data_IF_988292316656
#
_entry.id   IF_988292316656
#
_cell.length_a   1.000
_cell.length_b   1.000
_cell.length_c   1.000
_cell.angle_alpha   90.00
_cell.angle_beta   90.00
_cell.angle_gamma   90.00
#
_symmetry.space_group_name_H-M   'P 1'
#
loop_
_entity.id
_entity.type
_entity.pdbx_description
1 polymer ?
#
# COMPACT_ATOMS: atom_id res chain seq x y z
N UNK A 1 -3.81 -12.75 -19.81
CA UNK A 1 -4.87 -11.29 -20.85
C UNK A 1 -6.19 -12.10 -21.02
N UNK A 2 -6.68 -12.60 -22.14
CA UNK A 2 -7.83 -13.02 -22.48
C UNK A 2 -8.60 -13.94 -21.85
N UNK A 3 -8.52 -14.76 -20.83
CA UNK A 3 -8.84 -15.36 -19.55
C UNK A 3 -8.91 -15.35 -18.62
N UNK A 4 -8.98 -13.73 -18.27
CA UNK A 4 -8.88 -12.92 -16.88
C UNK A 4 -10.45 -13.01 -16.48
N UNK A 5 -11.13 -12.66 -17.08
CA UNK A 5 -12.58 -13.01 -16.39
C UNK A 5 -13.01 -14.05 -15.90
N UNK A 6 -12.59 -15.37 -16.57
CA UNK A 6 -13.27 -16.68 -16.79
C UNK A 6 -12.19 -16.86 -15.59
N UNK A 7 -11.32 -16.82 -15.40
CA UNK A 7 -10.28 -17.22 -13.93
C UNK A 7 -11.08 -16.45 -12.71
N UNK A 8 -11.25 -15.37 -12.52
CA UNK A 8 -11.90 -14.60 -11.94
C UNK A 8 -13.39 -14.98 -11.11
N UNK A 9 -14.24 -15.60 -12.12
CA UNK A 9 -14.95 -16.31 -11.95
C UNK A 9 -14.88 -18.09 -11.43
N UNK A 10 -14.16 -18.34 -11.81
CA UNK A 10 -13.66 -19.65 -11.26
C UNK A 10 -13.18 -19.50 -9.54
N UNK A 11 -12.20 -18.27 -9.13
CA UNK A 11 -11.95 -18.25 -7.92
C UNK A 11 -13.16 -17.79 -7.36
N UNK A 12 -14.59 -16.68 -7.78
CA UNK A 12 -15.22 -16.85 -7.16
C UNK A 12 -16.49 -17.77 -6.72
N UNK A 13 -15.93 -19.14 -7.36
CA UNK A 13 -16.93 -20.18 -7.17
C UNK A 13 -16.68 -21.04 -5.56
N UNK A 14 -15.99 -20.74 -5.00
CA UNK A 14 -15.34 -21.47 -3.98
C UNK A 14 -15.14 -23.04 -4.23
N UNK A 15 -15.34 -23.38 -5.52
CA UNK A 15 -14.86 -24.90 -6.00
C UNK A 15 -13.71 -25.73 -5.82
N UNK A 16 -12.75 -26.71 -5.62
CA UNK A 16 -11.60 -27.16 -5.47
C UNK A 16 -11.22 -27.29 -6.39
N UNK A 17 -11.10 -26.10 -7.46
CA UNK A 17 -10.50 -25.92 -8.81
C UNK A 17 -8.86 -25.58 -8.55
N UNK A 18 -8.06 -26.29 -9.17
CA UNK A 18 -6.40 -25.92 -8.98
C UNK A 18 -6.24 -24.75 -10.60
N UNK A 19 -5.59 -23.62 -10.73
CA UNK A 19 -4.78 -23.34 -11.73
C UNK A 19 -3.37 -22.63 -11.18
N UNK A 20 -3.02 -23.02 -12.71
CA UNK A 20 -1.63 -22.70 -12.96
C UNK A 20 -1.36 -22.02 -13.71
N UNK A 21 -0.54 -20.54 -13.05
CA UNK A 21 -0.45 -19.96 -14.21
C UNK A 21 1.23 -19.37 -14.49
N UNK A 22 1.92 -19.79 -15.95
CA UNK A 22 2.95 -20.06 -15.85
C UNK A 22 3.15 -18.71 -16.80
N UNK A 23 3.68 -17.52 -15.35
CA UNK A 23 4.39 -16.13 -15.92
C UNK A 23 5.41 -16.20 -16.66
N UNK A 24 5.33 -16.01 -17.93
CA UNK A 24 6.63 -15.58 -19.17
C UNK A 24 6.22 -14.41 -19.18
N UNK A 25 5.61 -13.49 -18.61
CA UNK A 25 5.70 -12.38 -18.62
C UNK A 25 5.69 -11.28 -20.31
N UNK A 26 4.85 -12.41 -21.38
CA UNK A 26 4.91 -11.70 -22.46
C UNK A 26 4.21 -13.25 -23.20
N UNK A 27 3.68 -13.25 -24.14
CA UNK A 27 3.12 -13.91 -24.97
C UNK A 27 4.26 -14.83 -25.85
N UNK A 28 4.96 -15.98 -25.33
CA UNK A 28 5.81 -16.49 -25.61
C UNK A 28 5.69 -17.09 -27.05
N UNK A 29 4.34 -17.91 -26.99
CA UNK A 29 4.27 -18.80 -28.24
C UNK A 29 3.59 -18.36 -29.53
N UNK A 30 3.54 -16.89 -29.49
CA UNK A 30 3.05 -16.13 -30.62
C UNK A 30 4.38 -14.84 -30.77
N UNK A 31 5.45 -15.34 -30.26
CA UNK A 31 6.81 -14.83 -30.63
C UNK A 31 7.02 -13.16 -29.52
N UNK A 32 6.42 -13.51 -28.54
CA UNK A 32 7.11 -12.32 -27.69
C UNK A 32 6.02 -11.31 -27.55
N UNK A 33 4.79 -11.45 -27.62
CA UNK A 33 3.41 -10.05 -28.06
C UNK A 33 3.85 -9.33 -26.27
N UNK A 34 3.20 -8.01 -26.05
CA UNK A 34 3.13 -7.33 -25.20
C UNK A 34 2.03 -7.96 -24.20
N UNK A 35 2.10 -8.08 -23.33
CA UNK A 35 0.77 -8.25 -21.85
C UNK A 35 0.99 -7.87 -20.77
N UNK A 36 -0.25 -7.70 -19.97
CA UNK A 36 -0.50 -6.92 -19.11
C UNK A 36 0.24 -7.58 -17.90
N UNK A 37 1.14 -8.97 -17.73
CA UNK A 37 2.13 -8.90 -16.66
C UNK A 37 3.33 -8.36 -17.22
N UNK A 38 3.66 -8.11 -18.09
CA UNK A 38 5.15 -7.34 -18.63
C UNK A 38 4.77 -6.29 -17.31
N UNK A 39 6.53 -5.57 -17.51
CA UNK A 39 7.21 -4.51 -16.51
C UNK A 39 6.88 -3.55 -17.50
N UNK A 40 6.71 -2.38 -16.52
CA UNK A 40 7.01 -1.13 -17.42
C UNK A 40 9.05 -0.63 -17.88
N UNK A 41 8.89 -0.60 -19.09
CA UNK A 41 9.79 -0.17 -19.57
C UNK A 41 10.68 -1.80 -20.34
N UNK A 42 9.85 -2.75 -20.43
CA UNK A 42 9.84 -3.96 -20.87
C UNK A 42 9.59 -3.97 -22.45
N UNK A 43 10.96 -4.07 -23.14
CA UNK A 43 10.83 -4.46 -24.66
C UNK A 43 10.39 -5.46 -25.17
N UNK A 44 8.72 -5.44 -26.07
CA UNK A 44 8.24 -6.69 -26.55
C UNK A 44 7.51 -6.78 -27.57
N UNK A 45 7.14 -7.41 -28.66
CA UNK A 45 6.10 -6.85 -29.49
C UNK A 45 5.14 -6.53 -29.42
N UNK A 46 4.54 -5.19 -29.96
CA UNK A 46 3.61 -4.14 -29.60
C UNK A 46 4.11 -3.36 -28.73
N UNK A 47 5.21 -3.33 -27.88
CA UNK A 47 5.54 -2.42 -26.85
C UNK A 47 7.22 -2.04 -27.36
N UNK A 48 7.81 -1.58 -28.49
CA UNK A 48 9.17 -1.52 -29.01
C UNK A 48 9.75 -0.33 -27.83
N UNK A 49 11.34 -0.48 -28.19
CA UNK A 49 11.89 0.46 -27.90
C UNK A 49 12.59 2.00 -29.31
N UNK A 50 11.45 3.04 -29.12
CA UNK A 50 11.55 3.57 -30.15
C UNK A 50 12.16 5.20 -29.92
N UNK A 51 11.67 6.45 -30.38
CA UNK A 51 12.47 7.86 -30.10
C UNK A 51 11.50 8.00 -29.50
N UNK A 52 9.82 7.71 -29.28
CA UNK A 52 8.85 8.48 -28.34
C UNK A 52 8.23 7.48 -27.02
N UNK A 53 8.77 5.98 -27.41
CA UNK A 53 8.36 4.82 -26.36
C UNK A 53 9.08 3.62 -26.02
N UNK A 54 9.37 3.91 -24.46
CA UNK A 54 10.66 3.00 -24.19
C UNK A 54 10.24 2.18 -24.22
N UNK A 55 9.42 1.09 -24.65
CA UNK A 55 9.00 0.11 -24.17
C UNK A 55 7.41 0.26 -23.56
N UNK A 56 6.97 -0.81 -22.65
CA UNK A 56 5.80 -0.99 -22.17
C UNK A 56 5.30 0.49 -21.23
N UNK A 57 4.61 0.91 -21.01
CA UNK A 57 4.35 1.88 -20.35
C UNK A 57 3.47 1.57 -19.02
N UNK A 58 2.65 0.86 -19.48
CA UNK A 58 1.65 0.32 -18.23
C UNK A 58 2.40 -0.19 -17.28
N UNK A 59 1.76 -0.42 -15.94
CA UNK A 59 2.09 -0.59 -14.68
C UNK A 59 1.87 -2.41 -14.66
N UNK A 60 2.79 -3.17 -14.26
CA UNK A 60 2.18 -4.68 -14.39
C UNK A 60 1.41 -4.94 -13.65
N UNK A 61 -0.14 -5.68 -13.88
CA UNK A 61 -0.99 -6.33 -13.37
C UNK A 61 -0.93 -7.52 -12.44
N UNK A 62 -0.77 -7.23 -11.29
CA UNK A 62 -0.16 -8.06 -9.58
C UNK A 62 -1.69 -9.15 -9.81
N UNK A 63 -1.52 -10.02 -10.54
CA UNK A 63 -2.99 -11.33 -10.44
C UNK A 63 -2.82 -11.68 -9.02
N UNK A 64 -1.32 -11.85 -8.38
CA UNK A 64 -1.67 -12.42 -6.52
C UNK A 64 -2.75 -11.45 -6.00
N UNK A 65 -2.72 -9.75 -5.97
CA UNK A 65 -3.31 -9.21 -5.19
C UNK A 65 -4.69 -9.08 -5.97
N UNK A 66 -5.10 -9.25 -6.77
CA UNK A 66 -6.35 -9.45 -7.32
C UNK A 66 -7.43 -10.59 -7.36
N UNK A 67 -5.88 -11.87 -6.87
CA UNK A 67 -6.50 -12.88 -6.58
C UNK A 67 -7.23 -13.26 -5.02
N UNK A 68 -6.32 -12.51 -4.04
CA UNK A 68 -6.60 -12.15 -2.74
C UNK A 68 -7.52 -11.46 -2.51
N UNK A 69 -8.10 -10.78 -3.33
CA UNK A 69 -9.14 -9.70 -3.27
C UNK A 69 -10.52 -10.88 -3.19
N UNK A 70 -10.66 -11.98 -3.73
CA UNK A 70 -11.82 -12.58 -3.27
C UNK A 70 -11.75 -13.37 -2.42
N UNK A 71 -10.74 -13.54 -1.39
CA UNK A 71 -11.05 -13.95 0.04
C UNK A 71 -10.78 -15.02 0.40
N UNK A 72 -11.08 -16.03 -0.48
CA UNK A 72 -11.23 -17.46 -0.43
C UNK A 72 -10.58 -18.36 -1.28
N UNK A 73 -9.62 -17.69 -2.26
CA UNK A 73 -8.71 -18.68 -2.85
C UNK A 73 -7.08 -18.41 -1.80
N UNK A 74 -6.70 -19.68 -2.50
CA UNK A 74 -5.68 -19.72 -1.61
C UNK A 74 -4.56 -19.31 -2.80
N UNK A 75 -3.72 -18.56 -2.82
CA UNK A 75 -3.26 -18.16 -3.54
C UNK A 75 -0.93 -18.21 -3.18
N UNK A 76 -0.62 -18.71 -3.86
CA UNK A 76 0.49 -19.06 -3.84
C UNK A 76 1.37 -18.44 -5.09
N UNK A 77 2.75 -17.25 -5.01
CA UNK A 77 3.43 -16.67 -6.09
C UNK A 77 4.71 -17.24 -5.72
N UNK A 78 5.19 -18.30 -6.63
CA UNK A 78 6.87 -18.44 -6.25
C UNK A 78 7.57 -18.67 -7.47
N UNK A 79 9.08 -19.17 -7.39
CA UNK A 79 9.56 -19.40 -8.45
C UNK A 79 10.47 -20.99 -8.73
N UNK A 80 11.38 -20.92 -9.71
CA UNK A 80 12.10 -22.26 -9.20
C UNK A 80 13.35 -21.47 -8.68
N UNK A 81 13.36 -20.49 -8.24
CA UNK A 81 14.84 -20.11 -7.38
C UNK A 81 14.50 -20.00 -5.50
N UNK A 82 13.38 -20.35 -5.06
CA UNK A 82 12.95 -21.20 -3.94
C UNK A 82 12.51 -22.76 -4.12
N UNK A 83 13.10 -23.74 -4.43
CA UNK A 83 12.18 -24.72 -4.57
C UNK A 83 11.61 -25.21 -3.64
N UNK A 84 12.06 -25.22 -2.15
CA UNK A 84 11.56 -25.70 -1.14
C UNK A 84 10.13 -25.36 -0.65
N UNK A 85 10.13 -23.50 -1.14
CA UNK A 85 9.06 -22.62 -0.58
C UNK A 85 7.94 -23.31 -2.14
N UNK A 86 8.06 -23.40 -3.16
CA UNK A 86 7.89 -23.91 -3.73
C UNK A 86 7.05 -24.91 -3.90
N UNK A 87 7.70 -26.49 -3.98
CA UNK A 87 7.22 -27.59 -3.13
C UNK A 87 5.98 -27.85 -2.16
N UNK A 88 6.61 -27.12 -1.26
CA UNK A 88 5.89 -26.75 0.40
C UNK A 88 4.65 -26.01 -0.23
N UNK A 89 4.20 -25.49 -0.52
CA UNK A 89 3.14 -24.60 -0.98
C UNK A 89 1.82 -24.86 -1.94
N UNK A 90 2.90 -25.53 -2.82
CA UNK A 90 2.12 -25.92 -3.69
C UNK A 90 1.14 -27.74 -3.41
N UNK A 91 2.06 -28.45 -2.41
CA UNK A 91 1.21 -29.22 -1.37
C UNK A 91 0.12 -28.37 -0.25
N UNK A 92 0.25 -27.69 0.20
CA UNK A 92 -0.58 -26.63 1.17
C UNK A 92 -1.47 -26.65 -0.22
N UNK A 93 -1.47 -25.91 -0.96
CA UNK A 93 -2.45 -25.36 -2.46
C UNK A 93 -3.22 -26.42 -2.34
N UNK A 94 -2.53 -27.77 -2.77
CA UNK A 94 -3.53 -28.97 -3.46
C UNK A 94 -4.06 -29.47 -2.53
N UNK A 95 -4.31 -29.24 -0.80
CA UNK A 95 -5.01 -30.11 0.25
C UNK A 95 -6.45 -29.28 0.62
N UNK A 96 -6.18 -27.76 -0.06
CA UNK A 96 -7.14 -26.85 0.13
C UNK A 96 -8.57 -27.30 -0.35
N UNK A 97 -9.87 -26.95 0.53
CA UNK A 97 -10.87 -26.68 -0.09
C UNK A 97 -11.92 -26.07 -1.08
N UNK A 98 -10.74 -24.95 -1.28
CA UNK A 98 -11.49 -23.89 -2.61
C UNK A 98 -10.74 -23.71 -3.10
N UNK A 99 -10.43 -22.72 -4.03
CA UNK A 99 -10.07 -22.30 -5.16
C UNK A 99 -8.21 -22.30 -4.81
N UNK A 100 -7.74 -22.71 -5.56
CA UNK A 100 -6.10 -22.00 -5.53
C UNK A 100 -5.52 -21.77 -6.45
N UNK A 101 -4.42 -20.95 -6.70
CA UNK A 101 -4.05 -20.37 -7.69
C UNK A 101 -2.66 -20.19 -7.17
N UNK A 102 -2.01 -20.91 -8.50
CA UNK A 102 -0.33 -20.90 -8.36
C UNK A 102 0.14 -19.75 -9.55
N UNK A 103 0.47 -19.04 -9.29
CA UNK A 103 1.56 -18.18 -10.00
C UNK A 103 3.07 -18.39 -9.90
N UNK A 104 3.66 -19.22 -11.36
CA UNK A 104 4.88 -19.07 -11.00
C UNK A 104 5.57 -18.01 -12.18
N UNK A 105 6.25 -17.62 -11.46
CA UNK A 105 7.73 -17.07 -12.27
C UNK A 105 7.99 -17.54 -13.18
N UNK A 106 8.23 -17.45 -14.49
CA UNK A 106 9.44 -18.61 -15.55
C UNK A 106 9.70 -17.94 -16.46
N UNK A 107 10.98 -17.70 -16.02
CA UNK A 107 12.24 -17.17 -16.84
C UNK A 107 11.97 -17.83 -18.33
N UNK A 108 12.36 -17.03 -19.45
CA UNK A 108 11.83 -17.26 -20.58
C UNK A 108 12.99 -16.91 -21.40
N UNK A 109 13.95 -18.10 -21.91
CA UNK A 109 15.11 -17.56 -22.59
C UNK A 109 15.19 -16.96 -23.79
N UNK A 110 14.48 -17.37 -24.57
CA UNK A 110 14.35 -17.02 -25.80
C UNK A 110 13.71 -15.24 -25.85
N UNK A 111 12.72 -15.00 -25.21
CA UNK A 111 12.10 -14.06 -25.02
C UNK A 111 12.67 -12.89 -23.81
N UNK A 112 13.43 -13.22 -22.76
CA UNK A 112 14.04 -12.57 -21.88
C UNK A 112 15.20 -12.27 -22.55
N UNK A 113 15.92 -12.88 -23.35
CA UNK A 113 17.18 -13.17 -24.31
C UNK A 113 18.35 -12.95 -23.01
N UNK A 114 17.97 -14.77 -22.23
CA UNK A 114 18.71 -15.21 -21.19
C UNK A 114 19.78 -16.32 -22.12
N UNK A 115 20.63 -16.53 -21.51
CA UNK A 115 21.88 -17.78 -21.73
C UNK A 115 20.85 -19.14 -21.94
N UNK A 116 20.94 -19.80 -22.37
CA UNK A 116 20.07 -21.78 -22.48
C UNK A 116 20.23 -22.01 -20.98
N UNK A 117 20.96 -21.53 -20.16
CA UNK A 117 21.14 -22.18 -18.62
C UNK A 117 20.36 -21.17 -17.89
N UNK A 118 20.43 -19.90 -18.21
CA UNK A 118 20.40 -18.57 -17.63
C UNK A 118 19.10 -18.61 -16.57
N UNK A 119 18.05 -19.37 -16.96
CA UNK A 119 16.60 -19.63 -16.14
C UNK A 119 16.69 -19.77 -14.57
N UNK A 120 17.73 -20.12 -13.88
CA UNK A 120 17.54 -20.69 -12.39
C UNK A 120 18.37 -18.97 -11.84
N UNK A 121 19.52 -18.62 -12.67
CA UNK A 121 19.80 -17.73 -11.94
C UNK A 121 18.90 -16.22 -12.24
N UNK A 122 18.12 -16.08 -13.45
CA UNK A 122 17.47 -15.24 -13.78
C UNK A 122 16.05 -15.22 -13.00
N UNK A 123 15.47 -16.35 -12.50
CA UNK A 123 14.81 -16.71 -11.49
C UNK A 123 15.15 -15.87 -10.28
N UNK A 124 16.22 -16.26 -9.70
CA UNK A 124 17.23 -16.07 -8.07
C UNK A 124 16.77 -14.34 -8.02
N UNK A 125 17.82 -13.74 -9.56
CA UNK A 125 17.83 -12.53 -9.85
C UNK A 125 16.77 -11.89 -9.23
N UNK A 126 15.36 -12.18 -10.46
CA UNK A 126 13.85 -11.86 -9.82
C UNK A 126 13.79 -11.66 -8.35
N UNK A 127 13.51 -12.01 -8.00
CA UNK A 127 13.43 -12.74 -6.32
C UNK A 127 14.33 -11.77 -5.36
N UNK A 128 15.61 -11.98 -5.64
CA UNK A 128 16.22 -11.09 -4.74
C UNK A 128 16.34 -9.26 -5.22
N UNK A 129 15.69 -9.32 -5.76
CA UNK A 129 15.53 -7.74 -6.67
C UNK A 129 14.53 -6.67 -6.28
N UNK A 130 13.20 -7.52 -5.64
CA UNK A 130 11.83 -7.51 -5.27
C UNK A 130 11.16 -7.35 -6.86
N UNK A 131 11.73 -7.66 -7.81
CA UNK A 131 11.26 -7.70 -9.17
C UNK A 131 9.78 -8.43 -9.06
N UNK A 132 10.02 -10.19 -8.61
CA UNK A 132 8.48 -10.88 -8.43
C UNK A 132 8.99 -11.45 -7.18
N UNK A 133 8.51 -11.00 -5.96
CA UNK A 133 9.17 -11.49 -4.27
C UNK A 133 7.91 -12.93 -4.74
N UNK A 134 8.29 -13.63 -3.89
CA UNK A 134 7.49 -14.26 -3.02
C UNK A 134 6.22 -14.51 -2.34
N UNK A 135 4.89 -14.77 -2.50
CA UNK A 135 3.92 -14.47 -1.69
C UNK A 135 2.91 -15.81 -1.43
N UNK A 136 2.85 -15.86 -0.30
CA UNK A 136 2.05 -16.95 -0.21
C UNK A 136 0.35 -16.31 0.38
N UNK A 137 -0.91 -16.68 -0.02
CA UNK A 137 -2.23 -16.02 0.98
C UNK A 137 -3.27 -17.42 1.11
N UNK A 138 -3.12 -17.74 2.49
CA UNK A 138 -3.97 -18.46 3.05
C UNK A 138 -5.17 -18.46 3.31
N UNK A 139 -6.25 -18.41 3.29
CA UNK A 139 -7.78 -17.74 3.87
C UNK A 139 -7.96 -18.77 5.01
N UNK A 140 -7.55 -19.79 5.26
CA UNK A 140 -7.78 -20.27 6.44
C UNK A 140 -7.03 -19.85 7.72
N UNK A 141 -5.80 -19.72 7.57
CA UNK A 141 -4.68 -19.56 8.78
C UNK A 141 -5.19 -18.09 9.72
N UNK A 142 -6.15 -17.01 8.81
CA UNK A 142 -6.73 -15.83 9.96
C UNK A 142 -8.30 -15.41 9.37
N UNK A 143 -8.25 -14.19 9.89
CA UNK A 143 -9.42 -13.10 9.27
C UNK A 143 -8.98 -12.23 8.80
N UNK A 144 -7.59 -11.33 9.43
CA UNK A 144 -6.93 -10.45 8.93
C UNK A 144 -6.30 -10.47 7.60
N UNK A 145 -6.29 -9.64 6.31
CA UNK A 145 -4.94 -9.93 5.83
C UNK A 145 -3.49 -10.21 6.26
N UNK A 146 -3.05 -10.00 7.30
CA UNK A 146 -1.43 -10.23 7.99
C UNK A 146 -1.41 -11.52 8.49
N UNK A 147 -2.72 -12.17 8.91
CA UNK A 147 -2.14 -13.37 9.49
C UNK A 147 -2.99 -14.25 8.04
N UNK A 148 -3.25 -14.29 6.98
CA UNK A 148 -3.07 -15.05 5.70
C UNK A 148 -2.52 -14.97 4.90
N UNK A 149 -1.16 -14.13 5.16
CA UNK A 149 -0.42 -13.56 3.83
C UNK A 149 0.82 -13.95 4.36
N UNK A 150 1.88 -14.68 3.69
CA UNK A 150 3.27 -15.51 4.26
C UNK A 150 4.31 -14.79 3.16
N UNK A 151 5.20 -14.19 3.55
CA UNK A 151 6.18 -13.54 3.03
C UNK A 151 7.61 -14.32 3.24
N UNK A 152 7.86 -15.44 4.08
CA UNK A 152 8.93 -16.00 4.73
C UNK A 152 9.60 -16.18 3.33
N UNK A 153 9.01 -16.64 2.17
CA UNK A 153 9.95 -17.55 1.12
C UNK A 153 10.89 -16.23 0.39
N UNK A 154 10.60 -15.08 1.00
CA UNK A 154 11.58 -13.95 0.42
C UNK A 154 12.78 -13.40 1.08
N UNK A 155 14.27 -13.33 0.62
CA UNK A 155 15.38 -13.35 1.25
C UNK A 155 15.17 -11.63 1.64
N UNK A 156 15.83 -11.43 2.88
CA UNK A 156 15.59 -10.18 3.90
C UNK A 156 14.63 -9.49 3.78
N UNK A 157 13.42 -9.77 4.35
CA UNK A 157 11.89 -9.60 4.34
C UNK A 157 11.45 -8.03 4.80
N UNK A 158 12.89 -8.05 5.92
CA UNK A 158 12.81 -6.57 6.71
C UNK A 158 13.40 -5.67 5.86
N UNK A 159 14.63 -5.67 4.64
CA UNK A 159 15.53 -4.78 3.94
C UNK A 159 14.44 -4.84 2.91
N UNK A 160 14.60 -3.06 2.82
CA UNK A 160 14.23 -2.43 1.18
C UNK A 160 15.35 -4.08 -0.25
N UNK A 161 16.31 -3.75 0.31
CA UNK A 161 17.17 -4.68 -0.78
C UNK A 161 18.18 -6.00 -0.33
N UNK A 162 17.83 -6.89 -0.79
CA UNK A 162 18.88 -7.64 -0.62
C UNK A 162 20.55 -7.56 -0.74
N UNK A 163 22.12 -7.78 -0.74
CA UNK A 163 22.85 -7.58 -0.72
C UNK A 163 23.99 -8.73 -0.98
N UNK A 164 24.67 -8.40 -2.15
CA UNK A 164 25.93 -9.22 -2.70
C UNK A 164 27.13 -8.51 -2.11
N UNK A 165 28.12 -9.48 -3.17
CA UNK A 165 29.51 -9.07 -2.52
C UNK A 165 29.91 -9.19 -4.44
N UNK A 166 31.00 -8.06 -4.46
CA UNK A 166 31.45 -7.62 -6.01
C UNK A 166 32.85 -7.46 -5.74
N UNK A 167 33.36 -8.71 -6.55
CA UNK A 167 34.76 -8.69 -6.38
C UNK A 167 35.44 -7.94 -7.47
N UNK A 168 36.70 -7.58 -7.96
CA UNK A 168 36.69 -6.68 -9.06
C UNK A 168 38.38 -6.35 -8.76
N UNK A 169 39.60 -6.23 -9.84
CA UNK A 169 40.77 -5.67 -9.64
C UNK A 169 40.40 -4.24 -10.04
N UNK A 170 41.26 -3.54 -9.11
CA UNK A 170 41.81 -2.30 -9.05
C UNK A 170 42.76 -2.05 -9.96
N UNK A 171 43.14 -0.96 -10.40
CA UNK A 171 44.25 -0.79 -11.15
C UNK A 171 45.90 -1.35 -11.44
N UNK A 172 45.52 -1.50 -9.96
CA UNK A 172 47.35 -1.88 -9.95
C UNK A 172 47.28 -3.80 -9.89
N UNK A 173 45.71 -3.86 -9.95
CA UNK A 173 45.99 -5.11 -10.64
C UNK A 173 45.40 -6.10 -8.99
N UNK A 174 44.94 -5.82 -7.78
CA UNK A 174 45.01 -6.33 -7.02
C UNK A 174 43.23 -6.91 -6.33
N UNK A 175 43.00 -7.73 -6.15
CA UNK A 175 41.39 -7.78 -5.79
C UNK A 175 41.23 -7.10 -4.59
N UNK A 176 39.94 -6.35 -4.58
CA UNK A 176 39.23 -5.57 -3.86
C UNK A 176 37.99 -6.09 -3.71
N UNK A 177 37.01 -5.95 -3.03
CA UNK A 177 35.40 -6.49 -2.81
C UNK A 177 34.71 -5.09 -2.56
N UNK A 178 33.59 -5.53 -2.53
CA UNK A 178 32.51 -4.31 -2.47
C UNK A 178 31.35 -4.83 -2.21
N UNK A 179 30.73 -4.55 -0.50
CA UNK A 179 28.88 -5.20 -0.69
C UNK A 179 28.09 -4.09 -1.56
N UNK A 180 27.29 -4.37 -2.12
CA UNK A 180 26.03 -3.72 -2.91
C UNK A 180 24.88 -4.31 -2.93
N UNK A 181 23.74 -3.41 -2.92
CA UNK A 181 22.60 -3.99 -2.73
C UNK A 181 22.00 -4.87 -4.28
N UNK A 182 21.33 -5.82 -4.38
CA UNK A 182 20.62 -6.35 -5.17
C UNK A 182 19.35 -5.30 -5.65
N UNK A 183 19.96 -4.44 -6.92
CA UNK A 183 18.91 -3.99 -7.05
C UNK A 183 17.64 -4.33 -8.33
N UNK A 184 16.36 -3.31 -8.22
CA UNK A 184 15.27 -3.92 -9.79
C UNK A 184 16.41 -3.35 -10.77
N UNK A 185 17.52 -2.54 -10.96
CA UNK A 185 18.08 -1.95 -12.00
C UNK A 185 18.88 -3.64 -12.32
N UNK A 186 19.98 -3.87 -11.36
CA UNK A 186 20.66 -5.30 -11.42
C UNK A 186 20.19 -5.99 -12.23
N UNK A 187 18.36 -6.67 -11.44
CA UNK A 187 18.02 -7.55 -12.64
C UNK A 187 17.59 -7.26 -13.66
N UNK A 188 16.73 -6.12 -13.77
CA UNK A 188 16.99 -5.46 -15.50
C UNK A 188 17.96 -5.99 -16.37
N UNK A 189 19.04 -5.44 -16.03
CA UNK A 189 20.02 -5.24 -16.79
C UNK A 189 20.88 -6.79 -17.33
N UNK A 190 20.00 -7.89 -16.46
CA UNK A 190 20.90 -9.38 -16.84
C UNK A 190 19.68 -9.54 -18.30
N UNK A 191 18.56 -8.97 -18.60
CA UNK A 191 17.87 -9.46 -19.32
C UNK A 191 17.67 -8.77 -20.81
N UNK A 192 17.66 -9.37 -21.82
CA UNK A 192 17.33 -8.41 -22.91
C UNK A 192 16.40 -7.44 -23.46
N UNK A 193 15.03 -8.08 -22.51
CA UNK A 193 14.09 -7.05 -23.32
C UNK A 193 14.40 -5.74 -21.97
N UNK A 194 15.21 -5.39 -21.22
CA UNK A 194 15.82 -3.79 -21.03
C UNK A 194 17.10 -3.56 -21.04
N UNK A 195 17.99 -4.44 -21.74
CA UNK A 195 18.79 -3.70 -22.19
C UNK A 195 19.50 -2.59 -23.43
N UNK A 196 18.20 -1.97 -23.83
CA UNK A 196 18.09 -0.40 -24.01
C UNK A 196 18.28 0.52 -22.93
N UNK A 197 17.61 -0.23 -22.24
CA UNK A 197 17.82 1.21 -21.03
C UNK A 197 19.54 1.78 -20.71
N UNK A 198 19.78 0.84 -20.87
CA UNK A 198 21.50 1.03 -20.52
C UNK A 198 22.39 1.19 -21.19
N UNK A 199 23.45 2.64 -20.95
CA UNK A 199 24.54 3.15 -21.73
C UNK A 199 25.78 2.88 -20.56
N UNK A 200 26.79 2.74 -21.36
CA UNK A 200 28.41 3.17 -20.78
C UNK A 200 28.20 4.65 -20.36
N UNK A 201 28.63 4.73 -18.77
CA UNK A 201 28.77 6.08 -18.24
C UNK A 201 29.98 6.97 -19.03
N UNK A 202 29.67 8.20 -19.07
CA UNK A 202 30.99 8.81 -20.01
C UNK A 202 30.99 10.01 -18.99
N UNK A 203 32.39 11.16 -19.32
CA UNK A 203 32.89 11.79 -18.41
C UNK A 203 31.97 12.67 -17.96
N UNK A 204 31.19 13.23 -18.82
CA UNK A 204 30.18 14.39 -18.58
C UNK A 204 28.87 14.24 -17.23
N UNK A 205 28.85 12.82 -16.97
CA UNK A 205 27.62 12.67 -16.17
C UNK A 205 27.77 12.93 -15.12
N UNK A 206 26.73 14.02 -14.30
CA UNK A 206 26.83 13.94 -12.87
C UNK A 206 26.01 12.53 -12.28
N UNK A 207 26.87 11.54 -12.28
CA UNK A 207 26.86 10.40 -11.35
C UNK A 207 26.25 9.45 -9.90
N UNK A 208 25.30 9.53 -9.29
CA UNK A 208 25.10 8.80 -8.49
C UNK A 208 24.68 7.15 -8.21
N UNK A 209 25.04 7.18 -7.64
CA UNK A 209 24.19 4.96 -7.50
C UNK A 209 23.20 5.01 -7.20
N UNK A 210 22.56 3.89 -8.37
CA UNK A 210 21.40 3.74 -8.67
C UNK A 210 20.30 3.80 -6.98
N UNK A 211 20.79 3.04 -5.90
CA UNK A 211 20.32 2.64 -4.64
C UNK A 211 19.77 4.00 -3.99
N UNK A 212 20.95 4.86 -3.92
CA UNK A 212 20.67 6.15 -3.20
C UNK A 212 19.79 6.91 -4.46
N UNK A 213 19.77 6.81 -5.43
CA UNK A 213 19.09 7.76 -6.72
C UNK A 213 17.63 7.65 -6.02
N UNK A 214 17.01 5.99 -5.98
CA UNK A 214 15.79 5.94 -5.94
C UNK A 214 15.15 6.39 -4.30
N UNK A 215 16.27 7.13 -3.29
CA UNK A 215 16.16 6.96 -2.05
C UNK A 215 16.04 8.54 -2.00
N UNK A 216 15.98 9.29 -2.97
CA UNK A 216 15.58 10.71 -3.59
C UNK A 216 14.49 11.25 -3.93
N UNK A 217 13.80 12.28 -3.65
CA UNK A 217 12.39 12.61 -4.15
C UNK A 217 12.65 13.33 -5.74
N UNK A 218 11.62 13.21 -6.40
CA UNK A 218 11.63 12.90 -7.62
C UNK A 218 12.01 14.52 -8.14
N UNK A 219 12.03 16.10 -7.37
CA UNK A 219 12.65 17.23 -7.90
C UNK A 219 14.43 17.28 -8.18
N UNK A 220 14.77 16.34 -6.81
CA UNK A 220 16.58 16.03 -6.66
C UNK A 220 17.05 15.11 -7.79
N UNK A 221 16.11 14.55 -8.13
CA UNK A 221 16.54 13.39 -9.59
C UNK A 221 16.95 13.93 -10.57
N UNK A 222 15.97 15.11 -10.98
CA UNK A 222 16.03 15.93 -12.35
C UNK A 222 17.61 16.22 -12.66
N UNK A 223 18.34 16.47 -11.81
CA UNK A 223 19.97 17.22 -12.38
C UNK A 223 21.04 15.52 -12.04
N UNK A 224 20.72 14.68 -11.70
CA UNK A 224 21.49 13.40 -11.22
C UNK A 224 21.24 12.28 -12.07
N UNK A 225 22.11 11.37 -12.61
CA UNK A 225 21.78 10.36 -13.61
C UNK A 225 22.33 8.75 -12.46
N UNK A 226 21.21 8.24 -12.34
CA UNK A 226 21.56 6.86 -11.82
C UNK A 226 22.59 6.00 -12.31
N UNK A 227 23.49 5.11 -11.89
CA UNK A 227 24.29 4.17 -12.28
C UNK A 227 25.05 3.19 -11.70
N UNK A 228 24.78 2.08 -12.22
CA UNK A 228 24.82 0.80 -11.53
C UNK A 228 26.87 0.45 -11.82
N UNK A 229 27.19 -0.54 -11.15
CA UNK A 229 28.16 -0.97 -10.86
C UNK A 229 28.31 -2.44 -11.62
N UNK A 230 29.39 -2.76 -12.95
CA UNK A 230 29.42 -3.62 -13.61
C UNK A 230 31.03 -4.39 -13.52
N UNK A 231 30.95 -5.42 -13.57
CA UNK A 231 32.45 -6.05 -13.84
C UNK A 231 32.58 -7.06 -15.25
N UNK A 232 33.88 -6.48 -15.78
CA UNK A 232 33.94 -7.32 -17.11
C UNK A 232 34.21 -8.46 -16.92
N UNK A 233 34.60 -9.47 -18.40
CA UNK A 233 35.14 -10.60 -18.54
C UNK A 233 36.33 -10.70 -17.58
N UNK A 234 37.29 -9.44 -18.02
CA UNK A 234 38.58 -9.22 -17.23
C UNK A 234 38.70 -8.79 -15.91
N UNK A 235 37.67 -8.83 -15.11
CA UNK A 235 37.31 -8.49 -13.91
C UNK A 235 37.51 -6.50 -13.41
N UNK A 236 37.80 -5.99 -14.34
CA UNK A 236 37.74 -4.75 -14.14
C UNK A 236 36.37 -3.83 -13.97
N UNK A 237 36.20 -3.07 -13.49
CA UNK A 237 34.96 -2.57 -13.00
C UNK A 237 34.47 -0.87 -13.88
N UNK A 238 33.62 -1.35 -13.72
CA UNK A 238 32.83 -0.37 -14.92
C UNK A 238 31.85 0.09 -14.51
N UNK A 239 30.73 1.54 -14.50
CA UNK A 239 29.65 2.47 -14.25
C UNK A 239 28.80 2.04 -15.65
N UNK A 240 27.76 1.49 -15.27
CA UNK A 240 26.57 1.93 -16.47
C UNK A 240 25.48 2.90 -16.03
N UNK A 241 24.86 3.27 -17.07
CA UNK A 241 24.25 4.56 -16.90
C UNK A 241 22.62 3.62 -16.76
N UNK A 242 21.57 3.68 -16.10
CA UNK A 242 20.48 3.38 -16.32
C UNK A 242 19.28 4.41 -16.15
N UNK A 243 18.74 3.99 -17.31
CA UNK A 243 17.12 5.26 -17.98
C UNK A 243 16.09 5.69 -16.69
N UNK A 244 15.21 6.02 -16.82
CA UNK A 244 14.35 6.90 -15.91
C UNK A 244 13.55 5.54 -15.98
N UNK A 245 13.01 5.02 -17.10
CA UNK A 245 12.21 3.74 -17.11
C UNK A 245 12.09 2.97 -16.20
N UNK A 246 13.68 2.22 -16.03
CA UNK A 246 14.31 1.51 -14.92
C UNK A 246 14.09 1.85 -13.31
N UNK A 247 14.15 3.24 -13.04
CA UNK A 247 14.06 4.48 -11.75
C UNK A 247 12.45 3.95 -11.57
N UNK A 248 11.56 4.21 -12.44
CA UNK A 248 9.89 4.38 -12.39
C UNK A 248 9.59 3.12 -12.27
N UNK A 249 10.31 1.79 -12.91
CA UNK A 249 9.86 0.24 -12.64
C UNK A 249 10.45 0.21 -10.86
N UNK A 250 11.79 0.38 -10.42
CA UNK A 250 12.26 0.44 -9.50
C UNK A 250 11.22 1.05 -8.02
N UNK A 251 10.61 2.20 -8.43
CA UNK A 251 9.72 3.13 -7.43
C UNK A 251 8.56 2.19 -7.31
N UNK A 252 8.04 1.99 -8.76
CA UNK A 252 6.91 0.70 -8.78
C UNK A 252 7.46 -0.40 -8.15
N UNK A 253 7.93 -1.59 -7.77
CA UNK A 253 8.47 -2.95 -7.34
C UNK A 253 8.43 -2.13 -5.86
N UNK A 254 9.36 -1.35 -5.98
CA UNK A 254 9.20 -1.07 -4.27
C UNK A 254 8.04 -0.87 -3.19
N UNK A 255 6.93 0.13 -4.31
CA UNK A 255 5.80 0.25 -3.66
C UNK A 255 5.15 -0.93 -3.55
N UNK A 256 4.96 -1.47 -4.71
CA UNK A 256 4.32 -3.15 -4.24
C UNK A 256 4.93 -3.94 -3.73
N UNK A 257 6.49 -3.93 -2.92
CA UNK A 257 6.89 -4.41 -1.67
C UNK A 257 6.82 -3.93 -0.15
N UNK A 258 6.50 -2.96 -0.29
CA UNK A 258 5.88 -2.04 0.73
C UNK A 258 4.20 -2.37 1.31
N UNK A 259 3.41 -2.57 -0.27
CA UNK A 259 1.82 -2.95 0.06
C UNK A 259 2.16 -4.09 0.81
N UNK A 260 3.07 -5.14 0.34
CA UNK A 260 2.89 -6.72 0.63
C UNK A 260 3.11 -6.86 2.05
N UNK A 261 4.66 -5.78 2.67
CA UNK A 261 4.79 -5.96 3.87
C UNK A 261 3.77 -4.97 4.86
N UNK A 262 2.81 -4.28 4.70
CA UNK A 262 1.72 -3.90 5.64
C UNK A 262 0.77 -4.81 5.47
N UNK A 263 0.47 -5.35 4.42
CA UNK A 263 -0.81 -6.38 4.16
C UNK A 263 -0.33 -7.57 4.87
N UNK A 264 0.50 -7.97 5.23
CA UNK A 264 1.62 -9.28 6.07
C UNK A 264 1.71 -8.68 7.68
N UNK A 265 1.40 -7.69 7.87
CA UNK A 265 1.65 -7.24 9.29
C UNK A 265 3.13 -6.97 9.51
N UNK A 266 4.39 -7.26 8.48
CA UNK A 266 5.65 -7.31 8.92
C UNK A 266 6.13 -5.91 8.74
N UNK A 267 5.21 -4.70 8.22
CA UNK A 267 5.52 -3.13 8.53
C UNK A 267 4.04 -2.41 8.94
N UNK A 268 4.28 -1.52 9.57
CA UNK A 268 3.32 -0.54 10.37
C UNK A 268 3.34 0.81 9.78
N UNK A 269 1.93 0.62 8.90
CA UNK A 269 1.94 2.31 8.25
C UNK A 269 2.12 3.57 9.44
N UNK A 270 2.53 4.42 8.46
CA UNK A 270 2.77 5.44 9.13
C UNK A 270 1.77 6.31 9.92
N UNK A 271 0.44 5.90 9.78
CA UNK A 271 -0.36 6.18 10.73
C UNK A 271 -0.65 6.18 11.85
N UNK A 272 -0.38 4.63 11.42
CA UNK A 272 -0.51 3.48 13.23
C UNK A 272 0.51 3.87 13.85
N UNK A 273 1.82 4.18 13.21
CA UNK A 273 2.86 4.64 14.05
C UNK A 273 2.72 6.50 14.55
N UNK A 274 2.38 6.95 13.96
CA UNK A 274 2.51 8.70 14.27
C UNK A 274 1.09 8.54 15.70
N UNK A 275 0.08 7.71 15.97
CA UNK A 275 -0.82 7.38 16.26
C UNK A 275 -0.24 6.60 17.85
N UNK A 276 0.66 5.76 17.27
CA UNK A 276 1.67 5.02 18.70
C UNK A 276 2.29 6.17 19.71
N UNK A 277 3.02 6.73 18.45
CA UNK A 277 4.39 7.81 19.17
C UNK A 277 3.55 9.11 19.74
N UNK A 278 2.88 9.42 19.40
CA UNK A 278 1.79 10.58 20.23
C UNK A 278 1.07 9.88 21.30
N UNK A 279 0.82 9.09 21.61
CA UNK A 279 0.48 8.17 22.69
C UNK A 279 1.14 7.85 23.47
N UNK A 280 2.71 7.37 23.28
CA UNK A 280 3.73 7.41 23.92
C UNK A 280 4.50 8.55 24.13
N UNK A 281 4.26 10.06 23.57
CA UNK A 281 4.72 10.94 24.02
C UNK A 281 3.91 10.98 24.97
N UNK A 282 2.55 11.34 24.72
CA UNK A 282 1.76 11.66 25.69
C UNK A 282 2.37 10.91 27.46
N UNK A 283 2.31 9.85 27.03
CA UNK A 283 2.54 8.96 28.72
C UNK A 283 4.16 9.05 29.24
N UNK A 284 5.01 9.22 28.33
CA UNK A 284 6.37 9.85 29.03
C UNK A 284 6.01 11.61 29.39
N UNK A 285 5.53 12.09 28.75
CA UNK A 285 5.47 13.62 29.14
C UNK A 285 4.68 13.37 30.68
N UNK A 286 3.31 12.72 30.95
CA UNK A 286 2.46 12.24 32.11
C UNK A 286 4.25 11.48 32.90
N UNK A 287 4.42 10.58 32.98
CA UNK A 287 5.62 10.65 33.63
C UNK A 287 6.43 11.73 33.92
N UNK A 288 7.22 12.19 33.76
CA UNK A 288 7.94 13.37 33.42
C UNK A 288 7.20 14.11 34.44
N UNK A 289 6.14 14.68 34.38
CA UNK A 289 5.12 15.43 35.23
C UNK A 289 5.31 14.82 36.58
N UNK A 290 4.96 13.58 36.99
CA UNK A 290 4.87 13.23 37.82
C UNK A 290 6.08 13.01 39.25
N UNK A 291 7.24 12.67 38.00
CA UNK A 291 8.71 12.52 38.49
C UNK A 291 9.16 14.13 38.86
N UNK A 292 8.85 15.41 38.06
CA UNK A 292 9.41 16.49 38.41
C UNK A 292 7.87 17.31 39.62
N UNK A 293 6.89 16.66 39.94
CA UNK A 293 6.27 16.80 41.00
C UNK A 293 6.26 16.37 41.90
N UNK A 294 6.94 14.86 42.49
CA UNK A 294 8.01 14.25 43.06
C UNK A 294 8.83 15.27 43.63
N UNK A 295 10.06 15.42 43.04
CA UNK A 295 11.22 16.26 43.39
C UNK A 295 11.03 17.17 43.82
N UNK A 296 10.04 18.37 43.17
CA UNK A 296 9.40 19.57 43.86
C UNK A 296 9.32 19.26 45.45
N UNK A 297 8.24 18.49 45.42
CA UNK A 297 7.72 18.09 46.92
C UNK A 297 9.31 17.50 47.69
N UNK A 298 9.27 16.76 47.29
CA UNK A 298 10.77 16.41 47.98
C UNK A 298 11.76 17.62 48.06
N UNK A 299 12.36 18.37 47.25
CA UNK A 299 12.98 19.76 48.04
C UNK A 299 12.12 20.47 48.59
N UNK A 300 10.95 21.00 48.25
CA UNK A 300 9.82 21.73 49.76
C UNK A 300 10.32 21.30 50.54
N UNK A 301 9.64 19.88 50.82
CA UNK A 301 10.01 19.03 52.26
C UNK A 301 11.32 19.32 52.59
N UNK A 302 12.67 19.21 52.08
CA UNK A 302 13.69 19.68 52.18
C UNK A 302 14.04 20.67 52.91
N UNK A 303 13.93 21.80 52.64
CA UNK A 303 13.92 23.43 52.56
C UNK A 303 13.04 23.79 53.74
N UNK A 304 11.81 23.01 53.75
CA UNK A 304 10.98 23.48 54.96
C UNK A 304 11.82 23.09 56.53
N UNK A 305 12.24 21.53 56.14
CA UNK A 305 12.61 20.67 57.43
C UNK A 305 14.31 21.00 57.82
N UNK A 306 15.10 21.54 56.88
CA UNK A 306 16.32 21.83 56.87
C UNK A 306 16.67 23.18 58.26
N UNK A 307 15.95 24.43 57.64
CA UNK A 307 16.07 25.36 58.72
C UNK A 307 15.74 25.27 60.38
N UNK A 308 15.03 23.91 60.33
CA UNK A 308 14.19 23.78 61.69
C UNK A 308 15.29 23.20 62.41
N UNK A 309 16.04 22.10 61.70
CA UNK A 309 17.10 20.81 61.97
C UNK A 309 18.53 21.46 62.36
N UNK A 310 18.88 22.75 61.52
CA UNK A 310 19.83 23.60 61.67
C UNK A 310 19.29 24.44 62.90
N UNK A 311 18.80 24.72 63.37
CA UNK A 311 18.14 26.02 64.13
C UNK A 311 18.69 25.02 65.96
N UNK A 312 17.72 23.61 65.17
CA UNK A 312 17.64 22.72 66.95
C UNK A 312 19.24 22.40 66.99
N UNK A 313 20.30 22.08 65.93
CA UNK A 313 21.72 21.81 66.48
C UNK A 313 22.62 22.91 66.40
N UNK A 314 22.30 24.04 66.46
CA UNK A 314 22.55 25.49 66.55
C UNK A 314 22.08 25.79 67.95
N UNK A 315 21.01 25.17 68.57
CA UNK A 315 20.58 24.98 70.00
C UNK A 315 20.93 24.70 70.89
N UNK A 316 21.12 23.09 70.14
CA UNK A 316 21.49 21.91 71.15
C UNK A 316 23.68 22.62 71.35
N UNK A 317 24.08 22.97 70.12
CA UNK A 317 25.03 23.38 70.03
C UNK A 317 25.87 24.23 71.55
N UNK A 318 24.54 25.48 71.51
CA UNK A 318 24.88 26.59 72.23
C UNK A 318 24.43 26.00 73.64
N UNK A 319 23.37 25.30 73.94
CA UNK A 319 23.36 24.68 75.62
C UNK A 319 24.24 23.86 75.79
N UNK A 320 24.89 22.71 74.89
CA UNK A 320 25.95 21.45 75.04
C UNK A 320 27.38 23.02 75.96
N UNK A 321 27.63 24.28 75.26
CA UNK A 321 28.67 24.82 75.33
C UNK A 321 28.34 26.05 76.79
N UNK A 322 28.25 25.67 77.84
CA UNK A 322 28.31 25.82 79.10
C UNK A 322 28.53 27.28 79.01
N UNK A 323 27.72 28.58 79.56
CA UNK A 323 27.93 29.83 79.00
C UNK A 323 29.62 30.34 79.78
N UNK A 324 30.00 30.96 79.03
CA UNK A 324 31.21 31.53 78.75
C UNK A 324 31.58 32.93 77.67
N UNK A 325 30.94 32.66 76.46
CA UNK A 325 31.17 33.25 75.22
C UNK A 325 29.99 34.26 74.91
N UNK A 326 30.27 35.41 74.46
CA UNK A 326 29.40 35.71 73.94
C UNK A 326 29.01 35.94 72.73
N UNK A 327 27.81 36.43 72.50
CA UNK A 327 26.87 36.19 70.94
C UNK A 327 27.70 36.92 69.55
N UNK A 328 28.77 37.76 70.11
CA UNK A 328 29.32 38.07 69.38
C UNK A 328 30.62 37.06 68.26
N UNK A 329 31.14 36.16 69.85
CA UNK A 329 32.13 35.34 68.94
C UNK A 329 31.43 34.40 68.29
N UNK A 330 30.27 33.90 68.65
CA UNK A 330 29.49 32.86 68.35
C UNK A 330 28.94 33.05 66.86
N UNK A 331 28.49 34.20 66.91
CA UNK A 331 28.17 34.72 65.28
C UNK A 331 29.07 34.84 64.78
N UNK A 332 30.59 35.27 64.64
CA UNK A 332 31.72 35.20 63.64
C UNK A 332 31.78 33.40 63.39
N UNK A 333 31.76 32.57 64.53
CA UNK A 333 31.63 31.45 64.37
C UNK A 333 30.57 30.59 63.42
N UNK A 334 29.39 30.80 63.59
CA UNK A 334 28.31 30.92 62.58
C UNK A 334 28.30 31.39 61.25
N UNK A 335 29.41 32.11 60.58
CA UNK A 335 29.35 32.94 59.62
C UNK A 335 30.79 32.18 58.82
N UNK A 336 31.44 31.48 59.66
CA UNK A 336 32.51 30.64 59.32
C UNK A 336 31.72 28.99 59.55
N UNK A 337 30.95 28.57 59.65
CA UNK A 337 30.13 27.29 59.56
C UNK A 337 29.78 26.87 58.27
N UNK A 338 30.63 26.64 57.88
CA UNK A 338 30.39 25.43 56.52
C UNK A 338 29.35 24.11 56.62
N UNK A 339 28.05 24.68 56.77
CA UNK A 339 27.39 23.05 57.44
C UNK A 339 27.53 22.18 56.37
N UNK A 340 27.36 20.79 56.76
CA UNK A 340 27.62 19.65 55.86
C UNK A 340 27.18 20.07 54.67
N UNK A 341 28.32 20.11 52.99
CA UNK A 341 28.09 20.18 51.80
C UNK A 341 27.41 19.26 51.68
N UNK A 342 25.99 19.63 50.64
CA UNK A 342 24.86 18.58 50.31
C UNK A 342 25.86 18.23 48.72
N UNK A 343 26.49 17.68 49.20
CA UNK A 343 27.20 17.49 47.70
C UNK A 343 25.71 16.78 46.88
N UNK A 344 25.03 17.54 45.90
CA UNK A 344 24.29 17.02 44.50
C UNK A 344 25.23 15.71 44.25
N UNK A 345 24.59 14.98 43.52
CA UNK A 345 25.04 13.67 43.21
C UNK A 345 25.70 14.37 41.56
N UNK A 346 26.68 13.91 41.00
CA UNK A 346 27.53 14.73 40.11
C UNK A 346 26.75 14.37 39.16
N UNK A 347 25.71 13.41 38.60
CA UNK A 347 25.72 13.70 37.57
C UNK A 347 23.71 14.44 37.12
N UNK A 348 23.40 15.32 37.92
CA UNK A 348 22.91 16.23 37.76
C UNK A 348 22.73 17.35 36.98
N UNK A 349 22.29 17.26 35.54
CA UNK A 349 22.48 18.11 34.39
C UNK A 349 20.95 18.13 34.02
N UNK A 350 20.15 19.59 34.14
CA UNK A 350 18.92 19.71 33.32
C UNK A 350 19.80 20.48 32.01
N UNK A 351 19.17 19.94 30.74
CA UNK A 351 19.56 20.81 29.45
C UNK A 351 18.68 22.10 29.78
N UNK A 352 19.36 22.87 28.99
CA UNK A 352 18.64 24.05 28.96
C UNK A 352 17.72 24.29 27.38
N UNK A 353 16.86 24.22 27.11
CA UNK A 353 15.79 24.21 26.12
C UNK A 353 16.37 25.85 25.12
N UNK A 354 16.74 25.09 24.20
CA UNK A 354 17.03 26.29 22.95
C UNK A 354 16.04 26.91 22.40
N UNK A 355 16.45 28.68 22.06
CA UNK A 355 16.02 29.52 22.27
C UNK A 355 15.31 29.48 20.58
N UNK A 356 13.82 29.45 20.66
CA UNK A 356 13.11 29.24 19.37
C UNK A 356 13.58 30.81 18.64
N UNK A 357 12.99 30.71 17.18
CA UNK A 357 13.72 31.67 15.93
C UNK A 357 11.92 32.57 16.24
N UNK A 358 12.29 33.79 15.64
CA UNK A 358 10.93 34.59 15.49
C UNK A 358 10.44 34.35 14.44
N UNK A 359 9.11 33.89 15.06
CA UNK A 359 7.96 33.87 13.89
C UNK A 359 7.58 34.73 13.51
N UNK A 360 7.14 35.14 11.81
CA UNK A 360 6.23 36.74 10.86
C UNK A 360 5.27 36.82 11.60
N UNK A 361 4.91 38.10 11.44
CA UNK A 361 3.08 38.20 11.69
C UNK A 361 2.04 38.49 10.84
N UNK A 362 1.83 37.80 10.54
CA UNK A 362 0.37 38.49 10.39
C UNK A 362 -0.28 37.38 8.61
N UNK A 363 -1.75 36.18 8.85
CA UNK A 363 -2.70 36.65 7.93
C UNK A 363 -3.56 35.79 8.36
N UNK A 364 -5.42 35.95 8.82
CA UNK A 364 -6.25 35.63 9.49
C UNK A 364 -6.91 34.02 9.19
N UNK A 365 -7.54 33.90 10.08
CA UNK A 365 -7.89 32.07 10.21
C UNK A 365 -9.28 31.63 9.09
N UNK A 366 -9.46 31.27 8.33
CA UNK A 366 -10.74 30.55 7.74
C UNK A 366 -11.48 30.05 8.85
N UNK A 367 -13.30 30.26 8.75
CA UNK A 367 -13.91 30.15 9.04
C UNK A 367 -14.02 28.56 9.59
N UNK A 368 -14.34 27.93 10.56
CA UNK A 368 -15.35 26.67 10.94
C UNK A 368 -16.60 26.59 9.22
N UNK A 369 -16.20 25.29 8.67
CA UNK A 369 -17.24 25.16 8.14
C UNK A 369 -18.07 24.02 8.51
N UNK A 370 -18.81 24.79 9.05
CA UNK A 370 -20.39 23.45 9.55
C UNK A 370 -20.46 22.55 8.54
N UNK A 371 -21.10 21.10 9.42
CA UNK A 371 -21.29 19.93 8.80
C UNK A 371 -22.68 20.17 8.27
N UNK A 372 -22.70 19.14 6.97
CA UNK A 372 -24.01 19.66 6.45
C UNK A 372 -25.20 18.62 6.70
N UNK A 373 -26.31 18.80 7.85
CA UNK A 373 -27.44 18.27 8.63
C UNK A 373 -28.07 17.75 6.86
N UNK A 374 -29.26 16.74 7.44
CA UNK A 374 -29.72 15.90 6.17
C UNK A 374 -30.62 17.03 5.97
N UNK A 375 -31.39 17.08 4.93
CA UNK A 375 -32.86 17.60 3.66
C UNK A 375 -33.86 16.56 4.30
N UNK A 376 -35.01 17.59 4.60
CA UNK A 376 -36.20 16.47 5.01
C UNK A 376 -36.51 16.40 4.14
N UNK A 377 -37.68 14.96 3.56
CA UNK A 377 -38.78 14.91 2.94
C UNK A 377 -39.96 15.81 2.99
N UNK A 378 -40.44 16.06 1.81
CA UNK A 378 -42.18 16.44 1.91
C UNK A 378 -42.21 17.08 0.20
N UNK A 379 -43.44 16.60 0.08
CA UNK A 379 -44.44 16.39 0.49
C UNK A 379 -45.23 15.57 -1.21
N UNK A 380 -46.16 14.78 -1.19
CA UNK A 380 -46.74 14.52 -2.14
C UNK A 380 -48.12 15.66 -2.13
N UNK A 381 -48.54 16.17 -3.46
CA UNK A 381 -49.92 16.42 -3.96
C UNK A 381 -50.06 15.69 -4.76
N UNK A 382 -51.17 15.63 -4.41
CA UNK A 382 -52.42 14.50 -5.14
C UNK A 382 -52.99 15.51 -6.48
N UNK A 383 -53.63 14.34 -7.31
CA UNK A 383 -54.88 14.64 -7.78
C UNK A 383 -55.11 14.12 -9.20
N UNK A 384 -55.26 12.96 -9.75
CA UNK A 384 -56.20 12.54 -10.48
C UNK A 384 -56.42 11.14 -11.00
N UNK A 385 -57.54 10.45 -10.54
CA UNK A 385 -58.18 9.38 -10.97
C UNK A 385 -57.32 7.56 -9.98
N UNK A 386 -58.41 7.34 -8.94
CA UNK A 386 -58.44 5.84 -8.42
C UNK A 386 -57.83 4.98 -9.33
N UNK A 387 -56.57 4.24 -9.02
CA UNK A 387 -56.36 3.53 -9.79
C UNK A 387 -55.15 2.70 -8.84
N UNK A 388 -56.12 1.51 -7.98
CA UNK A 388 -55.38 0.55 -6.96
C UNK A 388 -54.89 -0.52 -7.30
N UNK A 389 -53.92 -0.45 -8.17
CA UNK A 389 -52.70 -1.30 -8.92
C UNK A 389 -51.53 -0.60 -9.02
N UNK A 390 -49.92 -1.56 -9.05
CA UNK A 390 -49.24 -0.86 -8.93
C UNK A 390 -48.68 -0.49 -10.24
N UNK A 391 -48.56 0.83 -10.32
CA UNK A 391 -47.93 1.59 -11.53
C UNK A 391 -46.59 1.40 -12.38
N UNK A 392 -46.68 0.60 -13.44
CA UNK A 392 -45.26 0.35 -13.96
C UNK A 392 -43.89 1.70 -13.87
N UNK A 393 -43.69 1.05 -13.59
CA UNK A 393 -42.06 1.77 -13.30
C UNK A 393 -40.05 1.15 -13.52
N UNK A 394 -39.60 1.82 -13.79
CA UNK A 394 -38.30 1.23 -14.16
C UNK A 394 -37.33 1.56 -13.25
N UNK A 395 -36.28 0.98 -12.17
CA UNK A 395 -35.20 0.85 -11.13
C UNK A 395 -33.90 1.80 -12.20
N UNK A 396 -34.25 2.98 -12.83
CA UNK A 396 -33.46 3.30 -13.54
C UNK A 396 -31.75 4.11 -13.62
N UNK A 397 -31.56 3.82 -11.97
CA UNK A 397 -30.44 3.30 -11.27
C UNK A 397 -30.02 2.15 -11.92
N UNK A 398 -30.63 0.86 -12.25
CA UNK A 398 -29.86 -0.17 -12.44
C UNK A 398 -29.76 -0.41 -13.77
N UNK A 399 -29.73 0.74 -14.54
CA UNK A 399 -29.86 0.61 -16.47
C UNK A 399 -29.13 0.14 -16.85
N UNK A 400 -28.35 -0.08 -17.81
CA UNK A 400 -27.59 -0.53 -18.53
C UNK A 400 -27.53 -0.19 -19.87
N UNK A 401 -28.16 1.00 -20.15
CA UNK A 401 -28.46 1.83 -21.49
C UNK A 401 -28.49 0.67 -22.80
N UNK A 402 -28.89 -0.20 -22.61
CA UNK A 402 -28.84 -1.29 -23.97
C UNK A 402 -29.63 -1.45 -25.04
N UNK A 403 -30.91 -0.19 -24.91
CA UNK A 403 -31.92 0.07 -25.77
C UNK A 403 -33.55 -1.03 -26.43
N UNK A 404 -32.92 -2.08 -25.43
CA UNK A 404 -34.25 -3.31 -25.82
C UNK A 404 -35.55 -3.46 -25.16
N UNK A 405 -35.61 -2.19 -24.68
CA UNK A 405 -37.02 -1.70 -24.26
C UNK A 405 -37.04 -0.51 -24.68
N UNK A 406 -36.16 0.33 -25.33
CA UNK A 406 -36.50 1.35 -26.67
C UNK A 406 -36.97 0.37 -28.10
N UNK A 407 -36.47 -0.66 -28.22
CA UNK A 407 -36.71 -1.33 -29.72
C UNK A 407 -38.39 -1.92 -29.46
N UNK A 408 -38.60 -2.19 -28.45
CA UNK A 408 -40.19 -2.96 -28.13
C UNK A 408 -40.78 -1.65 -28.13
N UNK A 409 -41.09 -0.41 -27.64
CA UNK A 409 -42.05 0.85 -28.19
C UNK A 409 -41.23 2.26 -27.14
N UNK A 410 -40.97 2.77 -28.32
CA UNK A 410 -40.03 3.99 -28.09
C UNK A 410 -41.11 5.12 -27.24
N UNK A 411 -42.39 5.03 -27.88
CA UNK A 411 -43.16 5.78 -26.77
C UNK A 411 -43.68 5.81 -25.50
N UNK A 412 -43.19 4.27 -25.04
CA UNK A 412 -43.00 4.02 -23.37
C UNK A 412 -41.92 3.97 -22.74
N UNK A 413 -40.55 4.09 -23.33
CA UNK A 413 -39.77 4.04 -22.90
C UNK A 413 -38.63 5.00 -23.12
N UNK A 414 -38.46 5.83 -22.67
CA UNK A 414 -37.37 6.94 -23.32
C UNK A 414 -36.75 7.44 -22.18
N UNK A 415 -34.98 7.56 -22.31
CA UNK A 415 -34.16 7.92 -22.09
C UNK A 415 -34.12 9.28 -21.19
N UNK A 416 -33.84 9.55 -20.11
CA UNK A 416 -33.54 10.60 -19.26
C UNK A 416 -32.12 11.51 -20.05
N UNK A 417 -31.84 12.72 -19.10
CA UNK A 417 -30.60 13.26 -19.42
C UNK A 417 -29.81 13.08 -18.91
N UNK A 418 -29.66 11.55 -18.32
CA UNK A 418 -28.47 10.71 -17.49
C UNK A 418 -27.96 9.36 -18.74
N UNK A 419 -28.93 9.66 -19.75
CA UNK A 419 -29.19 8.09 -20.93
C UNK A 419 -29.91 6.88 -19.73
N UNK A 420 -30.35 7.25 -19.16
CA UNK A 420 -30.66 6.03 -18.79
C UNK A 420 -32.03 5.66 -18.58
N UNK A 421 -33.14 4.44 -19.17
CA UNK A 421 -34.47 4.30 -19.33
C UNK A 421 -35.08 4.64 -18.38
N UNK A 422 -36.12 5.66 -18.63
CA UNK A 422 -37.24 5.78 -17.83
C UNK A 422 -38.66 5.32 -18.48
N UNK A 423 -39.90 5.44 -17.52
CA UNK A 423 -41.37 5.61 -18.44
C UNK A 423 -41.59 6.64 -19.22
N UNK A 424 -41.85 7.09 -20.15
CA UNK A 424 -42.34 8.38 -20.77
C UNK A 424 -44.08 8.38 -20.78
N UNK A 425 -44.27 7.73 -21.41
CA UNK A 425 -46.11 7.37 -21.52
C UNK A 425 -46.41 5.87 -20.96
N UNK A 426 -46.70 5.63 -20.00
CA UNK A 426 -47.32 3.73 -19.20
C UNK A 426 -48.62 3.79 -20.17
N UNK A 427 -49.13 4.81 -20.66
CA UNK A 427 -50.55 4.63 -21.35
C UNK A 427 -50.36 4.48 -23.09
N UNK A 428 -48.86 4.64 -23.28
CA UNK A 428 -48.90 4.49 -24.98
C UNK A 428 -48.69 3.31 -25.51
N UNK A 429 -48.58 2.13 -24.55
CA UNK A 429 -48.18 0.82 -24.96
C UNK A 429 -49.39 -0.05 -24.35
N UNK A 430 -49.14 -1.11 -24.91
CA UNK A 430 -50.10 -2.59 -23.79
C UNK A 430 -49.09 -2.92 -22.71
N UNK A 431 -49.93 -3.83 -22.04
CA UNK A 431 -49.35 -4.81 -20.81
C UNK A 431 -48.37 -5.53 -21.51
N UNK A 432 -48.66 -6.37 -22.65
CA UNK A 432 -47.86 -7.56 -22.90
C UNK A 432 -46.62 -6.36 -23.35
N UNK A 433 -46.22 -5.60 -23.86
CA UNK A 433 -45.07 -4.72 -24.52
C UNK A 433 -44.28 -4.46 -22.98
N UNK A 434 -45.07 -3.60 -21.88
CA UNK A 434 -44.35 -4.00 -20.40
C UNK A 434 -43.97 -5.61 -20.16
N UNK A 435 -44.10 -6.13 -20.55
CA UNK A 435 -43.87 -7.67 -19.67
C UNK A 435 -42.89 -8.43 -20.19
N UNK A 436 -42.61 -7.65 -21.74
CA UNK A 436 -41.74 -8.20 -22.98
C UNK A 436 -40.70 -7.42 -22.83
N UNK A 437 -40.91 -6.43 -22.25
CA UNK A 437 -39.69 -5.54 -21.71
C UNK A 437 -38.58 -5.92 -20.48
N UNK A 438 -39.52 -6.44 -19.50
CA UNK A 438 -39.24 -7.06 -18.36
C UNK A 438 -38.88 -8.16 -18.77
N UNK A 439 -38.71 -9.03 -19.30
CA UNK A 439 -38.24 -10.39 -20.04
C UNK A 439 -36.89 -10.47 -20.62
N UNK A 440 -36.97 -9.29 -21.75
CA UNK A 440 -36.06 -8.66 -22.22
C UNK A 440 -34.68 -8.15 -21.60
N UNK A 441 -35.12 -7.20 -20.19
CA UNK A 441 -34.17 -6.27 -19.98
C UNK A 441 -32.91 -7.39 -18.83
N UNK A 442 -31.80 -7.05 -19.65
CA UNK A 442 -30.59 -7.73 -19.22
C UNK A 442 -30.03 -7.31 -17.80
N UNK A 443 -31.14 -6.25 -16.58
CA UNK A 443 -30.69 -5.78 -15.84
C UNK A 443 -31.50 -6.04 -15.21
N UNK A 444 -32.72 -6.25 -15.51
CA UNK A 444 -34.33 -6.68 -14.70
C UNK A 444 -34.63 -5.52 -13.84
N UNK A 445 -34.73 -4.06 -14.71
CA UNK A 445 -34.64 -3.32 -13.74
C UNK A 445 -36.08 -2.56 -14.22
N UNK A 446 -37.06 -3.62 -14.62
CA UNK A 446 -38.26 -2.74 -15.67
C UNK A 446 -39.75 -3.57 -14.97
N UNK A 447 -39.81 -3.16 -14.70
CA UNK A 447 -41.46 -3.52 -13.30
C UNK A 447 -42.47 -3.07 -14.01
N UNK A 448 -43.48 -3.96 -14.93
CA UNK A 448 -45.01 -3.95 -15.51
C UNK A 448 -45.67 -3.63 -15.13
N UNK A 449 -45.99 -3.83 -13.99
CA UNK A 449 -46.65 -3.36 -12.72
C UNK A 449 -48.25 -3.88 -13.00
N UNK A 450 -49.66 -3.33 -13.00
CA UNK A 450 -50.73 -4.06 -13.10
C UNK A 450 -51.28 -3.62 -14.40
N UNK A 451 -52.18 -4.40 -15.40
CA UNK A 451 -52.83 -3.73 -16.31
C UNK A 451 -53.33 -2.86 -16.12
N UNK A 452 -53.47 -1.81 -17.22
CA UNK A 452 -54.27 -0.51 -17.18
C UNK A 452 -55.25 -1.22 -18.08
N UNK A 453 -55.02 -1.99 -19.30
CA UNK A 453 -56.26 -2.34 -19.90
C UNK A 453 -56.73 -3.85 -19.27
N UNK A 454 -58.02 -3.96 -19.05
CA UNK A 454 -58.51 -5.21 -18.59
C UNK A 454 -59.24 -6.17 -19.61
N UNK A 455 -58.93 -5.76 -20.92
CA UNK A 455 -59.97 -6.20 -22.40
C UNK A 455 -58.73 -6.67 -23.32
N UNK A 456 -57.50 -6.74 -22.78
CA UNK A 456 -56.29 -7.36 -23.06
C UNK A 456 -56.31 -8.80 -23.42
N UNK A 457 -55.94 -9.15 -24.71
CA UNK A 457 -55.96 -10.61 -25.27
C UNK A 457 -55.02 -11.76 -24.16
N UNK A 458 -55.39 -12.99 -23.54
CA UNK A 458 -54.52 -13.33 -22.76
C UNK A 458 -54.08 -12.78 -21.78
N UNK A 459 -54.80 -11.40 -20.62
CA UNK A 459 -54.29 -11.12 -19.89
C UNK A 459 -53.91 -12.36 -18.90
N UNK A 460 -54.75 -13.46 -18.41
CA UNK A 460 -54.00 -13.98 -17.34
C UNK A 460 -53.16 -14.69 -17.41
N UNK A 461 -52.31 -14.84 -18.48
CA UNK A 461 -51.35 -15.50 -18.80
C UNK A 461 -50.11 -14.18 -18.62
N UNK A 462 -50.21 -13.32 -19.00
CA UNK A 462 -49.28 -11.72 -18.89
C UNK A 462 -48.90 -11.71 -17.48
N UNK A 463 -50.39 -11.70 -16.77
CA UNK A 463 -50.04 -11.00 -14.86
C UNK A 463 -49.31 -12.24 -14.14
N UNK A 464 -49.33 -13.30 -14.85
CA UNK A 464 -48.08 -15.01 -13.92
C UNK A 464 -46.72 -14.44 -14.83
N UNK A 465 -46.79 -14.10 -16.17
CA UNK A 465 -45.50 -13.46 -16.42
C UNK A 465 -44.88 -12.03 -16.24
N UNK A 466 -45.54 -11.32 -15.37
CA UNK A 466 -45.02 -9.81 -14.79
C UNK A 466 -45.12 -10.72 -13.21
N UNK A 467 -45.32 -11.66 -12.84
CA UNK A 467 -45.01 -11.46 -11.61
C UNK A 467 -43.73 -11.69 -10.62
N UNK A 468 -42.19 -12.59 -11.94
CA UNK A 468 -40.93 -12.50 -11.59
C UNK A 468 -40.70 -10.86 -11.40
N UNK A 469 -41.50 -10.10 -11.95
CA UNK A 469 -40.39 -8.81 -12.33
C UNK A 469 -41.78 -7.68 -11.35
N UNK A 470 -42.14 -7.59 -10.80
CA UNK A 470 -43.05 -7.24 -10.13
C UNK A 470 -43.10 -6.29 -8.41
#
# INVERSE_FOLDING_TARGET
>A
DIGFQNLSRVMASDKPIRVIVVDTQVYSNTGGQACTSGFTGQVSDMAEYGMEHHGKEEVRKELALIAMAHRGVFVMQSSQATPSHLIQNVLKGLQQRRPALFILNTPCPPEWGLADFGAPDAAKLALESRAVPNIVYNPEEGTTFSERIDLEGNPSPLDTWTTYELTYLDEEGKEQMMTLPVTTADWALGEARFRRHYRPAGDEDDLLVFHEYIELEKEEREDVTPFIYTVDAKRQLSKVVVSEEIATLADERLRHWAQLKEMAGVDVSENMRDTVSEALEEEVDARIAAVTAEYEAKIAKLTTQYPLLIARRLAEGLLKSNAEKTVAELLEKAESWGGPAVQAPADFSIPSPAPAAPADAGAPAPAAAAAPAAAPAAVAEADEDDFMGNEPYIDTIRCTSCDDCLKINPKVFVYNDDQQAEIGDAKAGTFKQLVMAAEACPAECIHPGDPLNPKEKGLDKLIKRAEPFN
#
